data_IF_991342819885
#
_entry.id   IF_991342819885
#
_cell.length_a   1.000
_cell.length_b   1.000
_cell.length_c   1.000
_cell.angle_alpha   90.00
_cell.angle_beta   90.00
_cell.angle_gamma   90.00
#
_symmetry.space_group_name_H-M   'P 1'
#
loop_
_entity.id
_entity.type
_entity.pdbx_description
1 polymer ?
#
# COMPACT_ATOMS: atom_id res chain seq x y z
N UNK A 1 -7.94 -14.97 13.59
CA UNK A 1 -8.92 -14.46 13.03
C UNK A 1 -9.75 -15.32 12.11
N UNK A 2 -11.19 -16.05 12.32
CA UNK A 2 -12.18 -16.87 11.20
C UNK A 2 -13.52 -15.73 11.40
N UNK A 3 -13.07 -15.71 9.69
CA UNK A 3 -14.35 -14.99 9.40
C UNK A 3 -15.53 -15.55 8.62
N UNK A 4 -17.05 -15.83 8.38
CA UNK A 4 -17.70 -16.83 8.02
C UNK A 4 -18.84 -15.13 7.97
N UNK A 5 -18.63 -15.71 6.12
CA UNK A 5 -19.76 -14.63 5.92
C UNK A 5 -21.05 -15.41 5.34
N UNK A 6 -22.27 -15.20 5.49
CA UNK A 6 -23.70 -15.53 4.72
C UNK A 6 -24.54 -14.28 4.02
N UNK A 7 -24.56 -14.67 2.93
CA UNK A 7 -25.23 -13.23 2.25
C UNK A 7 -26.70 -13.88 1.55
N UNK A 8 -27.35 -13.96 2.69
CA UNK A 8 -28.92 -13.93 2.23
C UNK A 8 -29.52 -13.06 1.18
N UNK A 9 -30.04 -13.44 0.39
CA UNK A 9 -30.43 -12.67 -0.51
C UNK A 9 -31.52 -11.47 -0.02
N UNK A 10 -31.64 -10.62 0.21
CA UNK A 10 -32.92 -9.73 1.06
C UNK A 10 -33.95 -9.97 0.01
N UNK A 11 -33.91 -9.89 -1.09
CA UNK A 11 -35.07 -10.00 -1.91
C UNK A 11 -35.95 -10.94 -2.42
N UNK A 12 -35.49 -11.98 -1.66
CA UNK A 12 -36.47 -13.18 -1.50
C UNK A 12 -37.54 -13.46 -1.15
N UNK A 13 -39.03 -13.05 -1.85
CA UNK A 13 -40.36 -13.04 -1.35
C UNK A 13 -40.61 -14.86 -1.85
N UNK A 14 -41.04 -15.67 -0.93
CA UNK A 14 -41.59 -16.60 -1.35
C UNK A 14 -42.74 -16.25 -2.19
N UNK A 15 -43.11 -16.68 -3.35
CA UNK A 15 -44.06 -17.02 -4.39
C UNK A 15 -44.58 -17.99 -3.84
N UNK A 16 -45.92 -18.08 -3.88
CA UNK A 16 -46.69 -19.18 -3.09
C UNK A 16 -47.30 -19.78 -4.46
N UNK A 17 -47.51 -19.46 -5.38
CA UNK A 17 -47.85 -19.82 -6.87
C UNK A 17 -47.05 -19.38 -7.83
N UNK A 18 -46.11 -19.72 -8.54
CA UNK A 18 -45.74 -19.39 -9.94
C UNK A 18 -46.48 -19.95 -10.97
N UNK A 19 -47.07 -19.05 -11.61
CA UNK A 19 -47.42 -20.01 -13.48
C UNK A 19 -46.55 -20.28 -13.70
N UNK A 20 -46.66 -21.84 -14.44
CA UNK A 20 -45.72 -22.33 -14.98
C UNK A 20 -45.60 -21.73 -16.43
N UNK A 21 -45.84 -20.55 -16.89
CA UNK A 21 -44.86 -19.49 -17.91
C UNK A 21 -43.76 -18.60 -17.42
N UNK A 22 -43.98 -18.46 -15.77
CA UNK A 22 -43.05 -17.63 -15.02
C UNK A 22 -41.81 -18.87 -14.71
N UNK A 23 -41.42 -19.88 -14.65
CA UNK A 23 -40.77 -20.84 -14.01
C UNK A 23 -39.94 -20.79 -14.56
N UNK A 24 -39.77 -20.47 -16.02
CA UNK A 24 -37.90 -20.42 -16.30
C UNK A 24 -37.38 -18.96 -15.24
N UNK A 25 -38.57 -17.91 -16.02
CA UNK A 25 -37.56 -16.78 -15.10
C UNK A 25 -37.67 -16.88 -13.54
N UNK A 26 -38.22 -17.41 -12.76
CA UNK A 26 -37.99 -18.02 -11.42
C UNK A 26 -36.81 -18.82 -11.42
N UNK A 27 -36.41 -19.51 -12.13
CA UNK A 27 -35.13 -20.53 -12.34
C UNK A 27 -33.82 -19.58 -12.46
N UNK A 28 -34.23 -19.33 -13.83
CA UNK A 28 -32.86 -17.90 -13.68
C UNK A 28 -32.70 -17.22 -12.40
N UNK A 29 -33.58 -16.54 -11.68
CA UNK A 29 -33.70 -15.84 -10.64
C UNK A 29 -33.17 -16.31 -9.51
N UNK A 30 -33.60 -17.70 -9.31
CA UNK A 30 -32.64 -18.52 -8.47
C UNK A 30 -31.27 -18.76 -8.91
N UNK A 31 -31.16 -18.57 -9.61
CA UNK A 31 -29.44 -19.21 -10.08
C UNK A 31 -28.53 -18.06 -9.89
N UNK A 32 -28.98 -16.75 -10.17
CA UNK A 32 -28.74 -15.46 -10.44
C UNK A 32 -28.59 -14.84 -8.32
N UNK A 33 -29.12 -15.17 -8.28
CA UNK A 33 -29.54 -14.39 -6.02
C UNK A 33 -29.50 -15.84 -5.48
N UNK A 34 -28.46 -16.59 -5.76
CA UNK A 34 -28.31 -18.04 -4.82
C UNK A 34 -27.55 -17.24 -3.64
N UNK A 35 -28.13 -17.58 -2.58
CA UNK A 35 -26.74 -17.22 -1.09
C UNK A 35 -25.70 -17.98 -1.64
N UNK A 36 -24.71 -17.11 -1.03
CA UNK A 36 -23.46 -17.24 -1.45
C UNK A 36 -22.88 -17.56 0.45
N UNK A 37 -22.19 -18.73 0.29
CA UNK A 37 -21.68 -18.93 1.78
C UNK A 37 -19.83 -18.93 1.46
N UNK A 38 -19.47 -17.91 2.62
CA UNK A 38 -17.85 -17.37 2.20
C UNK A 38 -17.13 -18.49 4.06
N UNK A 39 -16.45 -19.15 3.62
CA UNK A 39 -15.55 -19.80 4.53
C UNK A 39 -14.38 -19.02 5.19
N UNK A 40 -13.56 -17.93 5.04
CA UNK A 40 -12.20 -17.23 5.55
C UNK A 40 -11.97 -17.43 6.54
N UNK A 41 -10.49 -18.70 6.40
CA UNK A 41 -10.31 -18.76 7.78
C UNK A 41 -8.51 -18.51 7.03
N UNK A 42 -8.17 -17.14 8.08
CA UNK A 42 -6.69 -16.56 8.38
C UNK A 42 -6.43 -16.97 9.90
N UNK A 43 -5.26 -17.30 10.19
CA UNK A 43 -4.24 -17.35 11.30
C UNK A 43 -3.23 -16.35 11.41
N UNK A 44 -3.39 -15.94 12.17
CA UNK A 44 -2.00 -14.87 12.73
C UNK A 44 -1.20 -15.13 14.41
N UNK A 45 -0.39 -15.37 14.12
CA UNK A 45 0.23 -15.02 15.34
C UNK A 45 1.49 -14.27 15.41
N UNK A 46 1.78 -13.91 16.47
CA UNK A 46 2.49 -12.15 16.84
C UNK A 46 3.39 -12.46 18.17
N UNK A 47 4.20 -12.17 18.39
CA UNK A 47 5.08 -11.65 18.85
C UNK A 47 6.06 -10.72 19.22
N UNK A 48 5.85 -9.79 20.20
CA UNK A 48 6.92 -8.42 20.13
C UNK A 48 7.37 -8.30 21.34
N UNK A 49 8.19 -7.31 21.38
CA UNK A 49 8.88 -6.49 22.34
C UNK A 49 9.25 -5.27 21.86
N UNK A 50 9.47 -4.43 22.88
CA UNK A 50 9.49 -2.92 23.13
C UNK A 50 10.31 -2.52 24.30
N UNK A 51 11.28 -1.86 24.03
CA UNK A 51 12.24 -1.27 25.15
C UNK A 51 12.06 0.60 24.65
N UNK A 52 12.99 1.29 26.02
CA UNK A 52 12.97 2.39 25.99
C UNK A 52 13.72 3.03 26.80
N UNK A 53 15.17 3.27 26.92
CA UNK A 53 15.79 4.07 27.79
C UNK A 53 16.35 5.70 26.97
N UNK A 54 16.04 6.11 28.32
CA UNK A 54 15.95 7.81 28.51
C UNK A 54 17.08 8.40 29.26
N UNK A 55 18.29 9.13 29.21
CA UNK A 55 19.10 9.71 29.59
C UNK A 55 18.77 10.91 30.16
N UNK A 56 18.66 11.64 31.03
CA UNK A 56 18.62 12.80 31.96
C UNK A 56 17.78 13.79 30.67
N UNK A 57 16.73 13.50 30.17
CA UNK A 57 15.84 13.75 29.84
C UNK A 57 15.99 14.72 28.48
N UNK A 58 17.33 14.25 28.20
CA UNK A 58 18.02 15.33 26.54
C UNK A 58 18.17 14.34 25.34
N UNK A 59 18.25 12.74 25.55
CA UNK A 59 18.23 11.86 25.08
C UNK A 59 17.34 10.72 25.11
N UNK A 60 16.30 10.21 24.39
CA UNK A 60 15.48 8.37 24.50
C UNK A 60 16.28 7.84 23.02
N UNK A 61 16.24 6.74 23.63
CA UNK A 61 16.60 5.98 22.14
C UNK A 61 15.30 4.47 22.79
N UNK A 62 14.67 4.60 21.38
CA UNK A 62 13.40 3.38 21.76
C UNK A 62 14.16 2.15 20.38
N UNK A 63 14.07 1.11 21.13
CA UNK A 63 13.95 -0.22 20.23
C UNK A 63 12.76 -1.28 20.16
N UNK A 64 11.95 -1.32 19.06
CA UNK A 64 10.73 -2.47 19.03
C UNK A 64 11.11 -3.45 18.16
N UNK A 65 11.01 -4.53 18.19
CA UNK A 65 11.18 -6.19 17.58
C UNK A 65 9.92 -6.72 17.63
N UNK A 66 9.22 -7.13 16.33
CA UNK A 66 7.85 -7.34 16.54
C UNK A 66 8.05 -8.67 15.35
N UNK A 67 7.57 -10.18 15.70
CA UNK A 67 7.67 -11.35 14.86
C UNK A 67 5.69 -11.96 14.18
N UNK A 68 5.38 -11.85 13.56
CA UNK A 68 4.49 -12.16 12.85
C UNK A 68 4.48 -13.85 12.17
N UNK A 69 3.90 -14.05 11.94
CA UNK A 69 3.15 -15.49 11.12
C UNK A 69 1.91 -15.00 11.00
N UNK A 70 1.60 -15.59 9.50
CA UNK A 70 0.70 -16.23 8.29
C UNK A 70 0.66 -17.20 7.84
N UNK A 71 -1.04 -17.90 8.04
CA UNK A 71 -1.53 -19.14 7.36
C UNK A 71 -1.41 -18.35 5.60
N UNK A 72 -0.98 -17.11 5.24
CA UNK A 72 -1.54 -16.84 4.05
C UNK A 72 -0.02 -17.10 3.16
N UNK A 73 0.67 -17.32 3.55
CA UNK A 73 2.17 -17.32 2.78
C UNK A 73 2.72 -18.77 2.70
N UNK A 74 2.83 -18.76 1.42
CA UNK A 74 3.53 -20.45 1.46
C UNK A 74 3.77 -21.92 1.95
N UNK A 75 3.79 -22.69 1.49
CA UNK A 75 4.47 -24.03 2.30
C UNK A 75 6.00 -24.17 3.00
N UNK A 76 6.83 -23.21 2.33
CA UNK A 76 7.92 -22.78 2.67
C UNK A 76 7.85 -22.01 4.16
N UNK A 77 8.53 -22.97 5.28
CA UNK A 77 8.34 -22.31 6.73
C UNK A 77 9.26 -21.00 7.04
N UNK A 78 10.02 -20.97 5.93
CA UNK A 78 10.95 -19.22 6.28
C UNK A 78 10.23 -18.19 5.39
N UNK A 79 9.26 -18.23 4.99
CA UNK A 79 8.34 -17.05 4.17
C UNK A 79 7.02 -17.25 5.15
N UNK A 80 6.70 -17.87 6.05
CA UNK A 80 5.54 -17.85 6.99
C UNK A 80 5.86 -16.58 8.02
N UNK A 81 7.22 -16.37 8.29
CA UNK A 81 7.59 -15.50 9.61
C UNK A 81 7.76 -13.84 8.91
N UNK A 82 7.46 -13.05 9.17
CA UNK A 82 7.93 -11.62 8.78
C UNK A 82 8.75 -10.93 10.17
N UNK A 83 10.18 -11.01 10.28
CA UNK A 83 10.60 -9.90 11.62
C UNK A 83 10.55 -8.87 11.35
N UNK A 84 10.24 -7.65 12.14
CA UNK A 84 10.40 -6.22 11.81
C UNK A 84 10.69 -5.64 13.12
N UNK A 85 11.40 -4.69 12.75
CA UNK A 85 12.28 -4.34 14.07
C UNK A 85 12.49 -2.30 13.69
N UNK A 86 12.01 -1.84 14.41
CA UNK A 86 13.21 -0.93 14.89
C UNK A 86 13.67 0.22 15.27
N UNK A 87 14.31 1.00 15.39
CA UNK A 87 15.27 1.49 16.29
C UNK A 87 15.16 3.13 15.95
N UNK A 88 15.00 3.84 17.07
CA UNK A 88 14.61 5.57 16.88
C UNK A 88 15.09 6.14 18.23
N UNK A 89 15.59 6.94 17.92
CA UNK A 89 16.48 8.40 18.70
C UNK A 89 15.87 9.23 18.74
N UNK A 90 15.91 10.17 19.81
CA UNK A 90 15.72 11.08 19.88
C UNK A 90 16.18 12.02 21.09
N UNK A 91 16.97 13.29 20.02
CA UNK A 91 17.85 14.12 21.05
C UNK A 91 17.40 15.65 21.10
N UNK A 92 17.03 16.08 22.49
CA UNK A 92 16.23 16.77 22.31
C UNK A 92 17.88 17.94 22.96
N UNK A 93 18.28 18.65 21.98
CA UNK A 93 19.51 19.16 21.85
C UNK A 93 19.63 20.30 22.58
N UNK A 94 18.37 21.61 23.29
CA UNK A 94 18.57 22.51 23.48
C UNK A 94 18.64 22.36 25.49
N UNK A 95 18.56 21.12 26.03
CA UNK A 95 19.29 20.38 27.11
C UNK A 95 20.65 20.14 27.36
N UNK A 96 21.50 20.33 26.16
CA UNK A 96 23.00 20.69 26.46
C UNK A 96 23.09 21.63 26.82
N UNK A 97 24.18 22.41 28.07
CA UNK A 97 24.33 23.30 28.61
C UNK A 97 24.89 24.23 27.50
N UNK A 98 25.59 23.99 26.36
CA UNK A 98 26.21 24.94 25.60
C UNK A 98 25.32 25.43 24.48
N UNK A 99 24.11 24.76 24.06
CA UNK A 99 23.33 24.99 23.75
C UNK A 99 22.36 25.84 24.20
N UNK A 100 22.04 25.65 25.78
CA UNK A 100 20.82 26.82 26.36
C UNK A 100 20.95 27.91 26.66
N UNK A 101 19.86 28.51 25.97
CA UNK A 101 20.23 30.27 25.52
C UNK A 101 18.61 30.42 25.66
N UNK A 102 18.06 31.56 26.12
CA UNK A 102 17.07 32.32 26.05
C UNK A 102 16.39 32.73 25.62
N UNK A 103 16.70 32.30 23.78
CA UNK A 103 15.75 32.83 22.68
C UNK A 103 15.57 31.37 22.18
N UNK A 104 16.57 30.25 22.71
CA UNK A 104 15.84 29.09 22.10
C UNK A 104 15.40 28.45 23.28
N UNK A 105 14.22 27.87 22.68
CA UNK A 105 12.77 27.24 23.44
C UNK A 105 13.11 26.06 23.29
N UNK A 106 13.57 25.16 22.40
CA UNK A 106 13.84 23.97 22.06
C UNK A 106 14.34 23.63 20.58
N UNK A 107 15.10 23.00 20.93
CA UNK A 107 16.43 21.78 19.53
C UNK A 107 16.15 20.84 19.63
N UNK A 108 15.37 19.92 18.90
CA UNK A 108 14.88 18.36 18.79
C UNK A 108 15.21 17.43 17.56
N UNK A 109 16.47 16.78 17.48
CA UNK A 109 17.04 16.06 16.36
C UNK A 109 16.56 14.66 16.88
N UNK A 110 15.17 14.22 15.34
CA UNK A 110 14.80 12.82 15.06
C UNK A 110 15.61 11.88 14.10
N UNK A 111 15.65 10.72 15.01
CA UNK A 111 16.57 9.40 13.91
C UNK A 111 15.52 8.41 13.77
N UNK A 112 14.99 7.69 13.02
CA UNK A 112 14.60 6.48 13.18
C UNK A 112 15.25 5.57 11.67
N UNK A 113 15.66 4.39 11.75
CA UNK A 113 15.97 2.97 11.43
C UNK A 113 14.94 1.86 11.44
N UNK A 114 14.08 0.93 10.34
CA UNK A 114 13.94 -0.10 10.54
C UNK A 114 13.43 -1.12 9.24
N UNK A 115 13.02 -1.57 9.50
CA UNK A 115 12.29 -2.72 8.71
C UNK A 115 10.74 -3.21 8.86
N UNK A 116 10.26 -3.03 7.72
CA UNK A 116 8.31 -3.19 7.57
C UNK A 116 8.35 -4.40 6.98
N UNK A 117 7.45 -5.31 7.20
CA UNK A 117 6.58 -6.62 6.11
C UNK A 117 5.45 -5.91 5.64
N UNK A 118 5.14 -5.84 4.33
CA UNK A 118 3.79 -5.99 3.99
C UNK A 118 3.17 -7.18 3.31
N UNK A 119 2.01 -7.92 3.29
CA UNK A 119 1.31 -8.48 2.88
C UNK A 119 0.53 -8.16 2.19
N UNK A 120 -0.06 -9.18 0.98
CA UNK A 120 -1.05 -8.63 -0.03
C UNK A 120 -2.46 -10.68 0.86
N UNK A 121 -3.51 -9.79 1.16
CA UNK A 121 -4.40 -10.68 1.83
C UNK A 121 -5.13 -11.06 0.51
N UNK A 122 -5.19 -10.63 -0.24
CA UNK A 122 -5.82 -11.23 -2.06
C UNK A 122 -5.52 -12.46 -2.53
N UNK A 123 -4.12 -12.27 -2.15
CA UNK A 123 -3.56 -13.54 -2.77
C UNK A 123 -3.03 -15.48 -2.08
N UNK A 124 -3.76 -15.69 -2.44
CA UNK A 124 -3.43 -17.59 -2.00
C UNK A 124 -2.09 -18.01 -2.40
N UNK A 125 -1.10 -18.69 -1.51
CA UNK A 125 -0.27 -19.73 -1.99
C UNK A 125 -0.56 -21.25 -2.87
N UNK A 126 -2.31 -21.53 -2.69
CA UNK A 126 -2.62 -22.43 -2.99
C UNK A 126 -3.63 -22.12 -4.01
N UNK A 127 -3.68 -23.53 -4.93
CA UNK A 127 -4.43 -22.92 -6.23
C UNK A 127 -5.97 -22.78 -5.34
N UNK A 128 -6.50 -21.76 -6.49
CA UNK A 128 -8.10 -21.63 -5.61
C UNK A 128 -9.05 -22.16 -7.62
N UNK A 129 -9.96 -23.29 -6.76
CA UNK A 129 -10.95 -23.24 -8.25
C UNK A 129 -12.09 -23.38 -7.60
N UNK A 130 -13.43 -22.69 -8.56
CA UNK A 130 -14.57 -22.71 -8.25
C UNK A 130 -15.18 -23.96 -9.18
N UNK A 131 -16.30 -24.58 -8.37
CA UNK A 131 -16.88 -25.08 -8.76
C UNK A 131 -18.13 -24.33 -9.39
N UNK A 132 -18.25 -25.16 -10.63
CA UNK A 132 -19.59 -24.67 -11.81
C UNK A 132 -20.57 -25.31 -11.18
N UNK A 133 -21.50 -25.27 -12.24
CA UNK A 133 -22.64 -25.92 -12.26
C UNK A 133 -22.43 -27.41 -13.13
N UNK A 134 -23.55 -28.17 -12.85
CA UNK A 134 -23.52 -29.31 -13.74
C UNK A 134 -23.31 -29.35 -14.83
N UNK A 135 -22.47 -29.65 -16.11
CA UNK A 135 -22.42 -29.48 -17.42
C UNK A 135 -23.77 -30.56 -17.51
N UNK A 136 -24.91 -29.81 -18.61
CA UNK A 136 -26.02 -30.31 -18.94
C UNK A 136 -25.79 -31.44 -20.19
N UNK A 137 -24.64 -31.01 -20.76
CA UNK A 137 -24.44 -31.78 -22.44
C UNK A 137 -23.29 -33.26 -21.57
N UNK A 138 -22.71 -33.00 -20.94
CA UNK A 138 -21.90 -34.01 -20.75
C UNK A 138 -22.13 -34.78 -19.27
N UNK A 139 -22.88 -34.16 -18.77
CA UNK A 139 -23.68 -34.72 -17.21
C UNK A 139 -22.45 -34.43 -16.41
N UNK A 140 -21.41 -33.62 -16.20
CA UNK A 140 -19.78 -33.92 -15.76
C UNK A 140 -19.99 -32.21 -14.74
N UNK A 141 -19.16 -32.70 -13.39
CA UNK A 141 -18.81 -31.33 -12.98
C UNK A 141 -17.67 -30.93 -13.43
N UNK A 142 -18.01 -29.53 -13.66
CA UNK A 142 -16.88 -28.90 -13.92
C UNK A 142 -16.65 -28.02 -13.01
N UNK A 143 -15.53 -27.51 -13.32
CA UNK A 143 -14.25 -26.36 -12.61
C UNK A 143 -13.56 -25.39 -12.97
N UNK A 144 -13.90 -24.29 -12.74
CA UNK A 144 -13.18 -22.57 -13.31
C UNK A 144 -11.68 -22.89 -12.37
N UNK A 145 -11.07 -22.09 -12.99
CA UNK A 145 -9.41 -21.52 -11.88
C UNK A 145 -9.73 -20.32 -11.85
N UNK A 146 -9.72 -20.22 -10.98
CA UNK A 146 -10.08 -19.05 -10.15
C UNK A 146 -8.68 -17.91 -9.94
N UNK A 147 -7.81 -18.89 -9.37
CA UNK A 147 -6.01 -19.03 -9.18
C UNK A 147 -5.17 -19.61 -9.58
N UNK A 148 -4.32 -19.56 -9.65
CA UNK A 148 -2.80 -20.43 -9.89
C UNK A 148 -2.29 -20.47 -8.53
N UNK A 149 -1.74 -21.84 -7.88
CA UNK A 149 -0.80 -21.67 -6.90
C UNK A 149 0.50 -20.37 -6.87
N UNK A 150 0.85 -20.12 -5.77
CA UNK A 150 2.25 -18.94 -5.93
C UNK A 150 2.28 -19.09 -4.61
N UNK A 151 3.30 -20.64 -4.69
CA UNK A 151 3.90 -21.33 -3.63
C UNK A 151 5.81 -20.23 -3.31
N UNK A 152 6.08 -19.36 -4.44
CA UNK A 152 6.75 -19.09 -3.62
C UNK A 152 6.65 -16.84 -3.48
N UNK A 153 5.09 -17.05 -3.26
CA UNK A 153 4.73 -15.66 -2.71
C UNK A 153 5.40 -15.22 -1.09
N UNK A 154 5.91 -13.89 -1.25
CA UNK A 154 6.98 -13.76 0.04
C UNK A 154 6.10 -12.39 0.60
N UNK A 155 6.93 -12.27 1.82
CA UNK A 155 6.47 -10.63 2.58
C UNK A 155 7.57 -9.73 1.51
N UNK A 156 6.78 -8.47 1.24
CA UNK A 156 7.50 -7.38 0.96
C UNK A 156 8.40 -7.06 1.99
N UNK A 157 9.87 -6.42 1.93
CA UNK A 157 10.37 -5.70 2.86
C UNK A 157 11.07 -4.37 2.41
N UNK A 158 10.43 -3.39 3.53
CA UNK A 158 10.84 -1.93 3.36
C UNK A 158 11.43 -1.71 4.49
N UNK A 159 12.98 -1.12 3.90
CA UNK A 159 13.41 -0.87 5.19
C UNK A 159 13.07 0.97 5.11
N UNK A 160 13.02 1.53 6.02
CA UNK A 160 12.55 2.97 6.45
C UNK A 160 13.82 3.79 7.32
N UNK A 161 14.30 4.71 6.26
CA UNK A 161 15.03 6.03 7.61
C UNK A 161 14.35 6.86 7.34
N UNK A 162 14.58 7.77 8.66
CA UNK A 162 13.58 9.06 8.81
C UNK A 162 14.72 9.79 9.53
N UNK A 163 14.79 11.15 8.99
CA UNK A 163 15.95 12.21 9.82
C UNK A 163 14.31 13.16 10.47
N UNK A 164 14.59 13.97 11.33
CA UNK A 164 13.58 15.33 11.68
C UNK A 164 14.55 16.05 12.47
N UNK A 165 14.31 17.40 12.09
CA UNK A 165 14.45 18.39 13.05
C UNK A 165 13.61 19.27 13.14
N UNK A 166 13.22 19.49 14.57
CA UNK A 166 12.81 20.50 15.36
C UNK A 166 13.05 21.37 15.98
N UNK A 167 12.60 22.65 15.82
CA UNK A 167 13.14 23.86 16.25
C UNK A 167 12.35 25.18 16.50
N UNK A 168 12.49 25.78 18.33
CA UNK A 168 11.38 26.91 17.91
C UNK A 168 12.27 28.02 18.96
N UNK A 169 12.12 29.00 18.70
CA UNK A 169 13.17 30.33 19.13
C UNK A 169 12.08 31.26 19.60
N UNK A 170 12.58 32.33 20.35
CA UNK A 170 11.83 32.88 20.77
C UNK A 170 10.90 33.49 21.11
N UNK A 171 10.36 32.29 22.12
CA UNK A 171 9.24 31.48 23.00
C UNK A 171 8.19 31.71 22.09
N UNK A 172 8.35 30.96 21.03
CA UNK A 172 7.35 30.01 20.47
C UNK A 172 7.17 30.81 19.19
N UNK A 173 8.04 32.01 19.07
CA UNK A 173 7.81 33.35 17.52
C UNK A 173 8.09 32.26 16.59
N UNK A 174 8.57 31.47 16.30
CA UNK A 174 9.26 30.98 15.11
C UNK A 174 9.28 29.22 15.65
N UNK A 175 8.81 28.69 14.88
CA UNK A 175 8.87 27.38 14.97
C UNK A 175 8.97 26.67 13.74
N UNK A 176 10.03 25.67 13.52
CA UNK A 176 10.70 25.13 12.13
C UNK A 176 10.35 23.66 12.52
N UNK A 177 9.87 23.08 11.67
CA UNK A 177 9.81 21.64 11.63
C UNK A 177 10.21 20.69 10.10
N UNK A 178 11.41 20.43 10.23
CA UNK A 178 12.23 19.69 8.60
C UNK A 178 12.12 18.46 8.88
N UNK A 179 11.40 17.68 7.81
CA UNK A 179 11.50 15.88 7.71
C UNK A 179 12.10 15.39 6.39
N UNK A 180 13.24 14.69 6.77
CA UNK A 180 13.70 13.28 5.45
C UNK A 180 13.30 12.30 5.64
N UNK A 181 12.90 11.87 4.43
CA UNK A 181 12.56 10.21 4.61
C UNK A 181 12.93 9.48 3.54
N UNK A 182 13.89 8.02 3.88
CA UNK A 182 13.90 7.42 2.62
C UNK A 182 13.37 5.70 2.78
N UNK A 183 12.61 5.27 2.04
CA UNK A 183 11.66 4.39 1.85
C UNK A 183 12.40 3.24 0.91
N UNK A 184 13.29 2.38 0.56
CA UNK A 184 13.10 1.52 -0.36
C UNK A 184 12.69 0.06 0.02
N UNK A 185 11.48 -0.72 -0.58
CA UNK A 185 10.87 -1.49 -0.71
C UNK A 185 11.39 -2.49 -2.12
N UNK A 186 12.07 -4.16 -0.90
CA UNK A 186 12.53 -4.95 -2.12
C UNK A 186 11.09 -6.11 -2.10
N UNK A 187 10.93 -6.96 -3.39
CA UNK A 187 10.13 -7.60 -3.00
C UNK A 187 8.81 -7.32 -3.43
N UNK A 188 8.59 -6.42 -4.02
CA UNK A 188 7.14 -5.05 -4.03
C UNK A 188 6.12 -6.36 -4.79
N UNK A 189 5.19 -5.94 -4.42
CA UNK A 189 4.03 -7.57 -5.14
C UNK A 189 4.16 -6.31 -6.89
N UNK A 190 4.26 -6.90 -8.14
CA UNK A 190 3.79 -6.64 -9.43
C UNK A 190 2.74 -8.09 -9.63
N UNK A 191 2.09 -7.24 -10.63
CA UNK A 191 1.36 -8.48 -11.62
C UNK A 191 1.96 -8.46 -12.44
N UNK A 192 2.35 -9.62 -13.20
CA UNK A 192 2.85 -9.91 -14.19
C UNK A 192 1.72 -10.72 -15.63
N UNK A 193 1.42 -10.28 -16.65
CA UNK A 193 0.88 -11.15 -17.70
C UNK A 193 1.36 -12.60 -17.96
N UNK A 194 0.46 -12.99 -17.98
CA UNK A 194 0.59 -14.77 -18.40
C UNK A 194 -0.56 -15.19 -19.66
N UNK A 195 0.74 -15.93 -20.35
CA UNK A 195 -0.58 -16.22 -21.80
C UNK A 195 -2.19 -16.84 -21.10
N UNK A 196 -3.13 -16.79 -21.89
CA UNK A 196 -4.12 -16.84 -21.76
C UNK A 196 -4.20 -18.53 -21.48
N UNK A 197 -3.99 -19.55 -22.43
CA UNK A 197 -3.70 -20.79 -21.88
C UNK A 197 -3.54 -21.58 -20.52
N UNK A 198 -3.29 -20.85 -19.70
CA UNK A 198 -3.00 -20.94 -18.21
C UNK A 198 -4.58 -20.92 -17.94
N UNK A 199 -5.50 -21.00 -18.34
CA UNK A 199 -6.84 -20.60 -18.23
C UNK A 199 -7.30 -20.28 -17.14
N UNK A 200 -6.66 -19.00 -16.86
CA UNK A 200 -6.65 -17.71 -15.70
C UNK A 200 -7.58 -16.65 -16.38
N UNK A 201 -9.01 -15.99 -15.95
CA UNK A 201 -9.46 -15.32 -17.00
C UNK A 201 -9.21 -13.91 -16.77
N UNK A 202 -8.20 -13.44 -16.31
CA UNK A 202 -7.54 -12.30 -15.78
C UNK A 202 -6.20 -12.03 -16.73
N UNK A 203 -5.49 -13.15 -16.76
CA UNK A 203 -4.59 -13.31 -17.76
C UNK A 203 -2.96 -12.94 -16.81
N UNK A 204 -3.08 -12.59 -15.52
CA UNK A 204 -2.35 -11.91 -14.03
C UNK A 204 -1.96 -12.37 -13.56
N UNK A 205 -0.91 -12.48 -13.10
CA UNK A 205 -0.13 -13.58 -11.62
C UNK A 205 1.02 -12.34 -10.83
N UNK A 206 0.57 -12.59 -9.78
CA UNK A 206 1.25 -11.81 -8.82
C UNK A 206 2.53 -12.54 -8.57
N UNK A 207 3.44 -11.61 -8.80
CA UNK A 207 5.29 -12.27 -8.09
C UNK A 207 5.73 -10.72 -7.46
N UNK A 208 6.30 -11.07 -6.39
CA UNK A 208 7.75 -10.63 -5.54
C UNK A 208 9.09 -10.09 -6.40
N UNK A 209 8.22 -9.10 -7.24
CA UNK A 209 9.91 -8.62 -7.95
C UNK A 209 9.82 -7.30 -7.99
N UNK A 210 8.93 -6.41 -7.70
CA UNK A 210 9.24 -4.93 -7.77
C UNK A 210 10.34 -4.46 -6.92
N UNK A 211 11.34 -3.62 -6.94
CA UNK A 211 12.04 -3.09 -6.10
C UNK A 211 11.68 -1.27 -6.02
N UNK A 212 11.29 -0.91 -5.11
CA UNK A 212 10.86 0.24 -5.29
C UNK A 212 11.24 1.69 -4.56
N UNK A 213 12.05 2.82 -4.52
CA UNK A 213 12.30 3.74 -3.65
C UNK A 213 11.43 4.43 -3.41
N UNK A 214 11.37 5.32 -2.33
CA UNK A 214 10.27 6.59 -2.09
C UNK A 214 10.82 6.96 -1.28
N UNK A 215 11.25 8.68 -1.53
CA UNK A 215 11.91 9.70 -0.63
C UNK A 215 11.35 10.73 -0.55
N UNK A 216 11.14 11.66 0.38
CA UNK A 216 10.59 12.61 0.11
C UNK A 216 11.39 13.56 1.53
N UNK A 217 10.77 15.13 1.78
CA UNK A 217 10.82 15.65 2.45
C UNK A 217 9.62 16.40 2.52
N UNK A 218 9.84 17.28 4.22
CA UNK A 218 8.85 18.33 4.42
C UNK A 218 9.10 19.22 5.21
N UNK A 219 9.17 20.55 4.97
CA UNK A 219 9.14 21.68 5.68
C UNK A 219 8.07 22.31 6.23
N UNK A 220 7.80 22.80 7.17
CA UNK A 220 6.80 23.79 7.96
C UNK A 220 7.56 24.77 8.60
N UNK A 221 6.46 25.75 8.68
CA UNK A 221 7.15 27.19 9.33
C UNK A 221 6.00 27.76 9.90
N UNK A 222 6.03 27.93 10.86
CA UNK A 222 5.03 29.07 11.98
C UNK A 222 6.34 30.17 12.39
N UNK A 223 5.64 31.28 12.15
CA UNK A 223 5.49 32.55 12.36
C UNK A 223 4.45 33.56 13.32
N UNK A 224 5.08 33.95 14.12
CA UNK A 224 3.72 34.26 15.12
C UNK A 224 4.55 35.70 15.68
N UNK A 225 4.85 36.86 14.88
CA UNK A 225 5.71 38.37 15.49
C UNK A 225 5.28 38.81 16.46
N UNK A 226 3.78 38.57 16.22
CA UNK A 226 2.60 39.19 17.15
C UNK A 226 1.95 38.87 18.03
N UNK A 227 2.46 38.29 19.57
CA UNK A 227 1.69 37.93 20.38
C UNK A 227 1.50 38.83 21.86
N UNK A 228 0.67 39.81 21.93
CA UNK A 228 0.49 40.13 22.50
C UNK A 228 -0.64 39.69 23.16
N UNK A 229 -1.44 40.46 24.61
CA UNK A 229 -2.65 40.31 25.34
C UNK A 229 -3.44 40.60 24.02
N UNK A 230 -3.95 41.76 23.72
CA UNK A 230 -5.49 41.92 22.98
C UNK A 230 -5.46 41.72 21.85
N UNK A 231 -4.24 41.39 20.63
CA UNK A 231 -3.21 41.41 19.34
C UNK A 231 -2.82 39.92 19.47
N UNK A 232 -3.09 38.69 18.51
CA UNK A 232 -1.68 37.90 18.22
C UNK A 232 -2.07 37.60 16.49
N UNK A 233 -0.96 37.48 15.80
CA UNK A 233 -1.09 36.92 14.46
C UNK A 233 0.30 35.83 14.30
N UNK A 234 -0.55 34.50 13.58
CA UNK A 234 0.22 33.71 13.31
C UNK A 234 -0.09 33.21 11.70
N UNK A 235 1.58 33.46 11.14
CA UNK A 235 1.66 32.61 9.95
C UNK A 235 2.30 31.27 9.94
N UNK A 236 1.71 30.24 9.39
CA UNK A 236 1.62 28.76 8.76
C UNK A 236 1.62 28.33 7.63
N UNK A 237 3.13 28.23 7.11
CA UNK A 237 3.22 27.71 5.81
C UNK A 237 3.77 26.00 5.72
N UNK A 238 3.72 25.18 4.82
CA UNK A 238 4.21 23.54 4.95
C UNK A 238 4.36 23.51 3.12
N UNK A 239 5.38 22.86 3.14
CA UNK A 239 6.10 22.41 1.54
C UNK A 239 6.11 21.44 1.94
N UNK A 240 6.23 19.86 0.81
CA UNK A 240 6.05 18.63 1.04
C UNK A 240 6.63 18.38 -0.71
N UNK A 241 7.46 17.29 -0.45
CA UNK A 241 7.85 16.95 -2.05
C UNK A 241 8.06 15.25 -1.61
N UNK A 242 7.05 14.53 -2.20
CA UNK A 242 7.54 12.73 -2.73
C UNK A 242 8.13 12.54 -3.53
N UNK A 243 9.28 11.56 -4.07
CA UNK A 243 9.71 11.11 -5.27
C UNK A 243 9.76 9.63 -5.63
N UNK A 244 9.07 8.83 -6.15
CA UNK A 244 8.96 7.28 -6.39
C UNK A 244 9.51 7.26 -7.03
N UNK A 245 10.39 6.19 -7.32
CA UNK A 245 10.70 5.59 -8.17
C UNK A 245 10.95 3.72 -8.30
N UNK A 246 10.83 3.23 -9.44
CA UNK A 246 11.15 2.23 -9.83
C UNK A 246 12.56 1.56 -9.79
N UNK A 247 13.13 0.76 -9.71
CA UNK A 247 14.76 0.74 -9.61
C UNK A 247 15.08 -0.37 -10.51
N UNK A 248 14.36 -1.66 -10.48
CA UNK A 248 14.64 -2.79 -11.60
C UNK A 248 13.62 -2.62 -13.07
N UNK A 249 13.82 -3.54 -13.96
CA UNK A 249 12.85 -3.73 -14.51
C UNK A 249 11.42 -4.29 -14.24
N UNK A 250 10.67 -3.89 -15.31
CA UNK A 250 9.20 -4.52 -14.67
C UNK A 250 8.92 -5.69 -15.32
N UNK A 251 8.39 -6.57 -14.54
CA UNK A 251 7.66 -8.07 -14.93
C UNK A 251 7.15 -8.31 -16.30
N UNK A 252 6.44 -7.63 -16.64
CA UNK A 252 5.77 -7.70 -18.06
C UNK A 252 7.43 -6.84 -18.97
N UNK A 253 7.08 -8.37 -20.39
CA UNK A 253 7.76 -7.97 -21.13
C UNK A 253 7.70 -6.84 -22.24
N UNK A 254 6.50 -6.67 -22.50
CA UNK A 254 5.79 -5.91 -23.60
C UNK A 254 4.65 -5.28 -22.87
N UNK A 255 4.40 -3.78 -22.98
CA UNK A 255 3.33 -2.49 -22.73
C UNK A 255 2.51 -2.50 -23.68
N UNK A 256 1.25 -2.02 -24.07
CA UNK A 256 0.38 -1.99 -25.18
C UNK A 256 0.30 0.29 -24.59
N UNK A 257 0.52 0.76 -25.69
CA UNK A 257 -0.35 2.06 -25.70
C UNK A 257 -0.96 2.75 -24.12
N UNK A 258 -2.46 1.71 -24.69
CA UNK A 258 -3.02 2.15 -23.51
C UNK A 258 -2.42 2.25 -22.23
N UNK A 259 -1.02 1.07 -21.72
CA UNK A 259 -0.71 0.96 -20.48
C UNK A 259 0.02 2.12 -20.13
N UNK A 260 0.47 2.69 -21.14
CA UNK A 260 1.72 4.02 -21.01
C UNK A 260 0.02 5.38 -20.82
N UNK A 261 -0.79 5.40 -21.53
CA UNK A 261 -1.98 6.16 -21.02
C UNK A 261 -3.02 5.57 -20.18
N UNK A 262 -2.92 4.81 -19.43
CA UNK A 262 -3.58 4.89 -18.43
C UNK A 262 -2.49 4.64 -16.70
N UNK A 263 -1.57 4.69 -17.05
CA UNK A 263 -0.07 4.51 -16.09
C UNK A 263 0.29 3.42 -15.45
N UNK A 264 -0.51 2.38 -16.00
CA UNK A 264 -0.39 1.02 -15.48
C UNK A 264 1.03 0.58 -15.62
N UNK A 265 1.71 0.98 -17.29
CA UNK A 265 3.25 0.88 -17.48
C UNK A 265 4.21 1.33 -16.67
N UNK A 266 5.09 -0.14 -15.99
CA UNK A 266 5.88 0.05 -14.85
C UNK A 266 7.37 -0.06 -15.80
N UNK A 267 7.53 1.42 -15.89
CA UNK A 267 9.23 1.83 -16.47
C UNK A 267 10.30 2.27 -15.49
N UNK A 268 11.52 1.86 -15.55
CA UNK A 268 12.36 2.00 -14.62
C UNK A 268 12.75 2.75 -14.78
N UNK A 269 13.30 3.67 -13.52
CA UNK A 269 13.70 4.82 -13.14
C UNK A 269 12.45 5.67 -12.99
N UNK A 270 11.27 5.63 -13.66
CA UNK A 270 10.16 6.63 -13.70
C UNK A 270 9.11 6.31 -12.18
N UNK A 271 8.62 7.34 -11.55
CA UNK A 271 7.61 6.55 -10.56
C UNK A 271 6.48 5.37 -10.96
N UNK A 272 6.12 4.72 -10.17
CA UNK A 272 4.95 3.69 -10.16
C UNK A 272 3.37 4.87 -10.36
N UNK A 273 3.00 4.31 -11.52
CA UNK A 273 1.71 5.19 -11.66
C UNK A 273 2.15 6.46 -13.09
N UNK A 274 3.16 6.81 -13.35
CA UNK A 274 3.04 7.49 -14.33
C UNK A 274 2.64 7.62 -15.39
N UNK A 275 1.92 8.68 -15.29
CA UNK A 275 0.50 8.91 -16.84
C UNK A 275 1.58 9.50 -18.15
N UNK A 276 1.46 8.47 -19.60
CA UNK A 276 2.44 9.34 -20.19
C UNK A 276 1.45 10.54 -21.52
N UNK A 277 1.29 10.88 -21.98
CA UNK A 277 0.54 11.31 -22.90
C UNK A 277 1.05 12.09 -24.27
N UNK A 278 0.53 12.33 -25.41
CA UNK A 278 0.99 13.11 -26.45
C UNK A 278 1.88 14.38 -26.57
N UNK A 279 2.30 14.45 -26.81
CA UNK A 279 3.12 16.52 -26.40
C UNK A 279 2.36 16.82 -27.66
N UNK A 280 1.57 17.66 -26.87
CA UNK A 280 1.28 18.57 -27.92
C UNK A 280 2.03 19.31 -28.77
N UNK A 281 2.05 19.78 -30.05
CA UNK A 281 2.67 20.46 -30.80
C UNK A 281 2.75 21.74 -31.60
N UNK A 282 1.31 22.15 -31.50
CA UNK A 282 0.52 23.15 -32.24
C UNK A 282 -0.83 22.74 -32.77
N UNK A 283 -1.35 23.82 -33.52
CA UNK A 283 -2.13 23.39 -34.26
C UNK A 283 -1.90 23.21 -35.89
N UNK A 284 -2.33 22.79 -36.33
CA UNK A 284 -2.28 22.49 -37.90
C UNK A 284 -2.73 23.68 -38.41
N UNK A 285 -1.84 24.30 -39.93
CA UNK A 285 -1.90 25.48 -40.60
C UNK A 285 -2.76 24.84 -41.41
N UNK A 286 -3.36 23.87 -41.70
CA UNK A 286 -4.53 23.01 -42.63
C UNK A 286 -6.00 23.13 -42.30
N UNK A 287 -6.14 22.81 -41.27
CA UNK A 287 -7.85 22.48 -40.49
C UNK A 287 -7.86 23.30 -38.81
N UNK A 288 -6.49 23.32 -38.66
CA UNK A 288 -6.44 24.32 -37.36
C UNK A 288 -6.85 23.12 -36.35
N UNK A 289 -6.72 21.60 -36.37
CA UNK A 289 -6.82 20.77 -35.61
C UNK A 289 -5.27 20.28 -34.59
N UNK A 290 -5.60 20.56 -33.24
CA UNK A 290 -4.17 19.91 -32.88
C UNK A 290 -3.51 19.00 -33.06
N UNK A 291 -1.89 18.97 -32.83
CA UNK A 291 -0.81 18.15 -33.86
C UNK A 291 -0.94 17.66 -32.29
N UNK A 292 -0.04 16.72 -32.25
CA UNK A 292 0.67 16.04 -31.08
C UNK A 292 2.10 14.93 -31.84
N UNK A 293 2.86 14.59 -30.89
CA UNK A 293 4.05 14.09 -31.14
C UNK A 293 4.38 13.15 -30.51
#
# INVERSE_FOLDING_TARGET
NTSRGYYPDRGMSFVQNIALEDYANYRDWIAEHTPSLTDDLTNIISGYVSASYSYKGWFTLNGNARVDGSNRFGDQSNNRFNPIWSLSANWNLSEINWLKRNWIDFITLKTSFGYQGNMLNSESPVMIISKEPLDTYYNEQTATLKQNANPDLKWEKTSSYNLGLDFSLFRRKLMVEASYYLKKTKKAFMSKTIASMNGINNNTFTINRGNVNNSGYSFALTISPFDTKDFRWTLSTSFSRTINKLKNDPAADTYELNDFLDGTALVKGKAVGTFYSYKFTGLSPVDGGPMFD
#
